data_IF_921189007685
#
_entry.id   IF_921189007685
#
_cell.length_a   1.000
_cell.length_b   1.000
_cell.length_c   1.000
_cell.angle_alpha   90.00
_cell.angle_beta   90.00
_cell.angle_gamma   90.00
#
_symmetry.space_group_name_H-M   'P 1'
#
loop_
_entity.id
_entity.type
_entity.pdbx_description
1 polymer ?
#
# COMPACT_ATOMS: atom_id res chain seq x y z
N UNK A 1 28.59 9.66 -37.19
CA UNK A 1 27.75 8.43 -37.27
C UNK A 1 27.24 8.21 -36.31
N UNK A 2 25.98 8.26 -35.68
CA UNK A 2 25.45 8.00 -34.20
C UNK A 2 25.19 6.72 -34.16
N UNK A 3 24.97 5.80 -33.57
CA UNK A 3 24.89 4.97 -32.76
C UNK A 3 23.92 4.92 -31.65
N UNK A 4 22.48 4.55 -32.64
CA UNK A 4 21.34 4.60 -31.69
C UNK A 4 21.56 3.47 -31.12
N UNK A 5 21.82 2.83 -29.78
CA UNK A 5 21.44 1.39 -29.52
C UNK A 5 20.12 1.72 -28.61
N UNK A 6 19.17 1.47 -29.06
CA UNK A 6 17.91 1.61 -28.54
C UNK A 6 18.07 0.21 -27.64
N UNK A 7 18.08 0.20 -26.31
CA UNK A 7 17.65 -1.37 -26.27
C UNK A 7 16.47 -1.60 -26.68
N UNK A 8 16.64 -2.45 -27.30
CA UNK A 8 15.38 -3.45 -27.88
C UNK A 8 14.38 -3.61 -27.02
N UNK A 9 14.35 -3.67 -26.16
CA UNK A 9 13.61 -4.45 -24.73
C UNK A 9 12.77 -2.99 -24.02
N UNK A 10 13.69 -1.47 -24.47
CA UNK A 10 12.79 -0.79 -24.09
C UNK A 10 11.45 -0.18 -24.91
N UNK A 11 10.61 0.13 -24.30
CA UNK A 11 9.06 0.22 -25.28
C UNK A 11 9.12 2.19 -25.20
N UNK A 12 8.34 2.33 -26.40
CA UNK A 12 8.86 4.00 -26.49
C UNK A 12 7.82 4.92 -25.80
N UNK A 13 6.83 4.46 -24.95
CA UNK A 13 6.46 5.07 -24.31
C UNK A 13 6.94 5.25 -22.82
N UNK A 14 8.15 4.76 -22.86
CA UNK A 14 8.89 4.40 -21.18
C UNK A 14 10.27 6.14 -21.58
N UNK A 15 9.77 6.74 -20.68
CA UNK A 15 10.77 7.99 -20.21
C UNK A 15 11.62 7.54 -18.89
N UNK A 16 12.43 7.06 -18.79
CA UNK A 16 13.22 7.13 -17.83
C UNK A 16 14.67 8.30 -17.36
N UNK A 17 14.61 9.25 -17.88
CA UNK A 17 15.24 10.44 -17.81
C UNK A 17 15.29 10.92 -16.46
N UNK A 18 13.84 10.98 -16.07
CA UNK A 18 13.98 11.09 -14.63
C UNK A 18 13.81 10.43 -13.59
N UNK A 19 14.63 9.47 -13.85
CA UNK A 19 14.62 7.90 -12.83
C UNK A 19 15.86 8.30 -11.76
N UNK A 20 15.39 8.51 -10.60
CA UNK A 20 16.45 8.38 -9.51
C UNK A 20 16.17 6.97 -8.93
N UNK A 21 17.76 6.45 -9.01
CA UNK A 21 17.83 5.18 -7.98
C UNK A 21 17.62 5.21 -6.36
N UNK A 22 16.47 4.11 -6.34
CA UNK A 22 16.64 3.90 -4.86
C UNK A 22 15.95 5.31 -4.11
N UNK A 23 15.39 6.12 -4.87
CA UNK A 23 13.94 7.07 -4.31
C UNK A 23 13.34 6.34 -3.55
N UNK A 24 12.68 5.16 -3.27
CA UNK A 24 11.96 4.94 -1.83
C UNK A 24 12.86 4.08 -1.23
N UNK A 25 13.85 3.55 -1.38
CA UNK A 25 14.70 1.88 -0.49
C UNK A 25 15.27 2.39 0.85
N UNK A 26 15.41 3.78 1.35
CA UNK A 26 15.45 4.43 2.73
C UNK A 26 14.25 4.01 3.54
N UNK A 27 13.11 4.54 2.49
CA UNK A 27 11.77 4.42 2.97
C UNK A 27 11.07 2.52 3.03
N UNK A 28 11.17 1.74 1.98
CA UNK A 28 11.61 0.54 2.11
C UNK A 28 12.49 -0.01 3.81
N UNK A 29 13.19 0.55 3.68
CA UNK A 29 14.37 -0.50 4.59
C UNK A 29 14.15 0.50 6.29
N UNK A 30 13.16 1.17 5.97
CA UNK A 30 12.39 1.71 7.80
C UNK A 30 11.76 0.75 8.06
N UNK A 31 11.02 -0.30 7.40
CA UNK A 31 9.70 -1.44 7.14
C UNK A 31 8.54 -0.79 6.89
N UNK A 32 8.46 -1.63 5.74
CA UNK A 32 6.74 -0.90 5.49
C UNK A 32 5.97 -2.26 6.16
N UNK A 33 4.99 -1.87 6.70
CA UNK A 33 4.23 -2.92 7.53
C UNK A 33 2.68 -2.99 6.26
N UNK A 34 2.93 -4.05 5.39
CA UNK A 34 2.40 -4.26 4.74
C UNK A 34 1.23 -5.71 4.28
N UNK A 35 0.18 -5.36 4.82
CA UNK A 35 -0.84 -6.32 4.83
C UNK A 35 -1.88 -6.44 3.84
N UNK A 36 -1.87 -7.71 3.45
CA UNK A 36 -2.25 -8.29 2.36
C UNK A 36 -3.98 -8.40 2.49
N UNK A 37 -4.63 -8.49 2.10
CA UNK A 37 -6.06 -8.32 2.20
C UNK A 37 -6.08 -9.69 1.21
N UNK A 38 -7.03 -10.75 1.83
CA UNK A 38 -7.99 -11.90 1.28
C UNK A 38 -8.13 -11.48 0.15
N UNK A 39 -8.92 -11.88 -1.45
CA UNK A 39 -9.58 -11.64 -2.41
C UNK A 39 -10.60 -11.35 -2.06
N UNK A 40 -11.17 -11.95 -1.37
CA UNK A 40 -13.10 -11.46 -1.00
C UNK A 40 -13.01 -10.60 -0.35
N UNK A 41 -12.45 -10.10 0.17
CA UNK A 41 -12.16 -8.65 1.48
C UNK A 41 -12.29 -7.25 0.53
N UNK A 42 -10.49 -8.06 -0.16
CA UNK A 42 -10.52 -7.03 -1.48
C UNK A 42 -11.47 -6.56 -2.35
N UNK A 43 -11.98 -7.42 -3.22
CA UNK A 43 -12.93 -7.55 -3.97
C UNK A 43 -14.00 -6.43 -3.10
N UNK A 44 -14.58 -6.13 -1.99
CA UNK A 44 -15.68 -5.43 -1.07
C UNK A 44 -14.93 -3.95 -1.03
N UNK A 45 -13.54 -3.78 -0.91
CA UNK A 45 -13.14 -2.46 -0.57
C UNK A 45 -12.41 -1.98 -1.74
N UNK A 46 -12.29 -0.75 -2.39
CA UNK A 46 -11.96 -0.20 -3.14
C UNK A 46 -10.72 0.47 -2.61
N UNK A 47 -10.30 0.70 -1.39
CA UNK A 47 -8.66 1.58 -1.10
C UNK A 47 -8.77 1.13 0.43
N UNK A 48 -7.43 1.30 0.57
CA UNK A 48 -6.88 1.21 2.21
C UNK A 48 -7.58 2.33 3.00
N UNK A 49 -8.19 3.38 2.21
CA UNK A 49 -8.87 4.22 3.18
C UNK A 49 -10.55 3.66 3.90
N UNK A 50 -10.98 2.99 3.29
CA UNK A 50 -12.40 2.26 3.63
C UNK A 50 -11.92 1.42 4.57
N UNK A 51 -10.50 0.44 4.34
CA UNK A 51 -11.27 -1.04 5.00
C UNK A 51 -10.33 -0.25 6.22
N UNK A 52 -9.16 1.14 6.18
CA UNK A 52 -8.96 1.28 7.99
C UNK A 52 -10.01 1.99 8.68
N UNK A 53 -11.13 3.04 8.11
CA UNK A 53 -12.36 3.53 8.72
C UNK A 53 -13.18 2.41 8.84
N UNK A 54 -13.80 1.27 8.29
CA UNK A 54 -13.93 0.29 9.27
C UNK A 54 -13.79 -0.34 9.97
N UNK A 55 -12.21 -0.54 10.08
CA UNK A 55 -11.48 -1.53 11.19
C UNK A 55 -11.87 -0.52 12.59
N UNK A 56 -11.57 0.70 12.43
CA UNK A 56 -11.42 1.76 13.33
C UNK A 56 -12.55 1.99 13.84
N UNK A 57 -14.01 1.52 13.28
CA UNK A 57 -15.27 2.06 13.76
C UNK A 57 -15.02 0.54 14.77
N UNK A 58 -14.90 -0.50 14.01
CA UNK A 58 -14.83 -1.68 15.11
C UNK A 58 -14.50 -1.99 16.20
N UNK A 59 -13.06 -1.07 16.81
CA UNK A 59 -12.27 -0.70 17.07
C UNK A 59 -13.16 -0.47 18.33
N UNK A 60 -14.20 0.73 18.11
CA UNK A 60 -14.60 2.13 18.90
C UNK A 60 -15.23 0.68 19.67
N UNK A 61 -16.29 -0.05 18.94
CA UNK A 61 -17.30 -0.81 19.21
C UNK A 61 -16.62 -1.53 20.18
N UNK A 62 -15.59 -2.54 20.06
CA UNK A 62 -14.84 -3.44 21.19
C UNK A 62 -14.29 -2.66 21.92
N UNK A 63 -14.08 -1.73 22.27
CA UNK A 63 -14.07 -1.06 23.36
C UNK A 63 -14.59 -0.50 23.91
N UNK A 64 -15.94 -0.10 23.66
CA UNK A 64 -16.87 -0.25 24.00
C UNK A 64 -17.66 -1.16 25.08
N UNK A 65 -17.42 -2.27 24.65
CA UNK A 65 -17.77 -4.02 25.20
C UNK A 65 -16.87 -4.14 25.90
N UNK A 66 -15.57 -4.19 25.68
CA UNK A 66 -14.81 -4.46 26.87
C UNK A 66 -15.10 -3.36 28.35
N UNK A 67 -15.24 -2.33 28.34
CA UNK A 67 -15.32 -1.55 29.43
C UNK A 67 -16.72 -1.73 30.10
N UNK A 68 -18.12 -2.17 29.67
CA UNK A 68 -18.95 -2.60 30.12
C UNK A 68 -18.75 -4.02 31.09
N UNK A 69 -17.80 -4.65 30.39
CA UNK A 69 -17.88 -6.20 31.17
C UNK A 69 -16.76 -5.71 32.17
N UNK A 70 -16.05 -4.44 32.28
CA UNK A 70 -15.03 -4.70 33.39
C UNK A 70 -16.10 -3.55 34.64
N UNK A 71 -17.14 -3.18 34.43
CA UNK A 71 -17.55 -2.50 35.48
C UNK A 71 -19.18 -3.24 36.23
N UNK A 72 -18.90 -4.50 35.84
CA UNK A 72 -19.90 -5.34 35.97
C UNK A 72 -19.50 -6.55 36.92
#
# INVERSE_FOLDING_TARGET
>A
MKSKNKDKDMLCEYNFSNGVRGKYAKRYAKGANIIVLSPDVSAVFKDSISVNEVLRSLMKVASAVSKTRRTA
#
